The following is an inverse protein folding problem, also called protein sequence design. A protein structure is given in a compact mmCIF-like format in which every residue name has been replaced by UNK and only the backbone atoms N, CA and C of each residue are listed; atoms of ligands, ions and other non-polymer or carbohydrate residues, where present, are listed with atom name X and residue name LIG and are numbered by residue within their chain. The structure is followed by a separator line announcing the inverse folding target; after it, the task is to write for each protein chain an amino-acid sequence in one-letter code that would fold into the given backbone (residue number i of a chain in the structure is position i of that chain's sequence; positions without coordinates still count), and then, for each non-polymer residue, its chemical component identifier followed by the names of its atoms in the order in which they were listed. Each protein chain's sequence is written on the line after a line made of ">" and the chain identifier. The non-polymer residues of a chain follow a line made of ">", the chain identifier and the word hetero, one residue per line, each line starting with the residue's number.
data_IF_388955235206
#
_entry.id   IF_388955235206
#
_cell.length_a   1.000
_cell.length_b   1.000
_cell.length_c   1.000
_cell.angle_alpha   90.00
_cell.angle_beta   90.00
_cell.angle_gamma   90.00
#
_symmetry.space_group_name_H-M   'P 1'
#
loop_
_entity.id
_entity.type
_entity.pdbx_description
1 polymer ?
#
# COMPACT_ATOMS: atom_id res chain seq x y z
N UNK A 1 2.99 3.88 -27.36
CA UNK A 1 1.56 4.89 -26.96
C UNK A 1 1.91 5.10 -25.45
N UNK A 2 2.55 5.98 -24.81
CA UNK A 2 2.47 6.59 -23.43
C UNK A 2 1.73 7.68 -23.52
N UNK A 3 0.49 7.00 -22.54
CA UNK A 3 -0.36 7.88 -22.20
C UNK A 3 -0.52 9.48 -21.18
N UNK A 4 -0.32 10.41 -21.88
CA UNK A 4 0.08 11.88 -21.19
C UNK A 4 -0.84 12.04 -19.96
N UNK A 5 -1.40 11.32 -19.51
CA UNK A 5 -2.61 12.26 -18.40
C UNK A 5 -2.40 11.68 -17.25
N UNK A 6 -1.25 10.70 -16.88
CA UNK A 6 -1.07 9.88 -16.04
C UNK A 6 0.01 11.22 -15.00
N UNK A 7 0.54 12.20 -15.18
CA UNK A 7 2.02 13.07 -15.47
C UNK A 7 1.46 13.96 -13.76
N UNK A 8 0.01 14.15 -13.84
CA UNK A 8 -0.18 15.21 -13.38
C UNK A 8 -1.51 14.18 -12.11
N UNK A 9 -1.36 13.55 -11.32
CA UNK A 9 -2.36 12.75 -11.10
C UNK A 9 -1.63 12.14 -9.40
N UNK A 10 -2.16 12.99 -8.74
CA UNK A 10 -2.10 12.57 -6.96
C UNK A 10 -3.28 12.21 -6.45
N UNK A 11 -3.06 11.44 -5.41
CA UNK A 11 -4.05 10.59 -4.87
C UNK A 11 -3.32 10.13 -3.35
N UNK A 12 -3.56 10.07 -2.40
CA UNK A 12 -3.74 9.48 -0.88
C UNK A 12 -4.79 8.86 -0.63
N UNK A 13 -4.63 7.58 0.09
CA UNK A 13 -6.01 6.91 1.08
C UNK A 13 -5.02 6.54 1.87
N UNK A 14 -5.38 6.23 3.21
CA UNK A 14 -4.90 5.53 4.17
C UNK A 14 -6.16 5.32 4.97
N UNK A 15 -6.16 3.21 5.22
CA UNK A 15 -7.66 3.37 5.99
C UNK A 15 -6.99 2.10 7.13
N UNK A 16 -7.44 2.16 8.18
CA UNK A 16 -6.95 1.94 9.78
C UNK A 16 -8.24 0.89 9.73
N UNK A 17 -7.61 -0.34 9.90
CA UNK A 17 -8.47 -1.67 10.26
C UNK A 17 -7.70 -1.89 11.92
N UNK A 18 -8.74 -1.82 12.70
CA UNK A 18 -8.05 -2.24 14.33
C UNK A 18 -8.82 -4.30 14.48
N UNK A 19 -8.30 -4.70 14.62
CA UNK A 19 -8.18 -6.22 15.30
C UNK A 19 -8.41 -6.62 16.48
N UNK A 20 -9.50 -7.46 16.61
CA UNK A 20 -9.74 -7.77 18.18
C UNK A 20 -8.11 -8.44 18.71
N UNK A 21 -7.94 -8.41 19.81
CA UNK A 21 -6.45 -8.56 20.69
C UNK A 21 -5.42 -7.93 20.04
N UNK A 22 -5.44 -6.33 20.45
CA UNK A 22 -4.88 -5.02 20.01
C UNK A 22 -4.09 -4.92 19.05
N UNK A 23 -4.43 -5.94 17.69
CA UNK A 23 -3.83 -6.06 16.01
C UNK A 23 -4.51 -4.83 16.07
N UNK A 24 -3.44 -3.81 14.69
CA UNK A 24 -3.79 -2.97 13.79
C UNK A 24 -3.28 -3.29 12.31
N UNK A 25 -4.29 -3.60 11.56
CA UNK A 25 -3.46 -2.98 9.88
C UNK A 25 -4.03 -1.81 9.56
N UNK A 26 -2.94 -1.65 8.71
CA UNK A 26 -2.85 -0.21 7.95
C UNK A 26 -2.74 -0.39 6.21
N UNK A 27 -3.74 -0.37 5.18
CA UNK A 27 -3.52 0.27 3.93
C UNK A 27 -3.37 1.41 3.97
N UNK A 28 -2.68 1.84 3.11
CA UNK A 28 -2.01 2.72 2.48
C UNK A 28 -1.99 2.86 0.80
N UNK A 29 -2.60 3.75 0.25
CA UNK A 29 -1.91 3.67 -1.64
C UNK A 29 -1.85 5.43 -1.51
N UNK A 30 -0.93 5.57 -1.91
CA UNK A 30 -0.33 7.13 -2.29
C UNK A 30 -0.01 6.78 -3.95
N UNK A 31 -0.11 7.72 -4.69
CA UNK A 31 0.41 7.95 -5.82
C UNK A 31 0.48 9.96 -5.79
N UNK A 32 1.85 10.42 -6.48
CA UNK A 32 2.11 11.30 -6.71
C UNK A 32 3.19 11.37 -7.84
N UNK A 33 2.41 12.03 -8.84
CA UNK A 33 2.55 12.15 -10.34
C UNK A 33 2.63 11.41 -11.02
N UNK A 34 1.75 10.39 -11.42
CA UNK A 34 1.34 9.58 -11.83
C UNK A 34 1.84 7.96 -11.38
N UNK A 35 3.16 8.15 -10.50
CA UNK A 35 3.32 7.12 -9.62
C UNK A 35 3.11 6.69 -8.57
N UNK A 36 3.08 5.93 -8.04
CA UNK A 36 2.56 5.30 -7.08
C UNK A 36 2.86 4.00 -6.24
N UNK A 37 2.64 3.84 -4.92
CA UNK A 37 3.03 2.31 -4.28
C UNK A 37 1.36 1.99 -3.36
N UNK A 38 1.32 0.79 -3.04
CA UNK A 38 0.39 0.47 -2.26
C UNK A 38 0.90 -0.33 -1.11
N UNK A 39 0.77 -0.03 0.09
CA UNK A 39 1.35 -1.23 1.18
C UNK A 39 0.55 -1.49 2.53
N UNK A 40 0.81 -2.69 3.00
CA UNK A 40 -0.28 -2.99 4.50
C UNK A 40 0.92 -3.11 5.83
N UNK A 41 0.31 -2.08 6.52
CA UNK A 41 1.54 -2.43 7.62
C UNK A 41 0.51 -2.95 8.52
N UNK A 42 1.09 -3.70 9.25
CA UNK A 42 0.27 -4.71 10.47
C UNK A 42 1.45 -3.67 12.12
N UNK A 43 0.87 -4.26 12.97
CA UNK A 43 0.61 -4.13 14.39
C UNK A 43 0.54 -4.73 15.35
N UNK A 44 0.94 -4.85 16.30
CA UNK A 44 0.67 -5.97 17.33
C UNK A 44 0.91 -4.95 18.62
N UNK A 45 0.13 -4.99 19.71
CA UNK A 45 0.21 -4.02 20.84
C UNK A 45 0.57 -2.94 20.74
N UNK A 46 0.54 -2.28 19.84
CA UNK A 46 1.11 -0.62 19.95
C UNK A 46 2.27 -0.90 18.91
N UNK A 47 2.90 -1.75 18.93
CA UNK A 47 4.44 -2.00 17.79
C UNK A 47 3.89 -2.44 16.61
N UNK A 48 5.05 -1.82 16.13
CA UNK A 48 5.18 -1.91 14.19
C UNK A 48 5.86 -3.44 13.93
N UNK A 49 4.83 -4.25 13.26
CA UNK A 49 5.34 -5.76 13.03
C UNK A 49 5.63 -5.84 11.92
N UNK A 50 5.43 -5.27 10.94
CA UNK A 50 5.89 -5.16 9.40
C UNK A 50 4.98 -4.57 8.54
N UNK A 51 6.02 -4.23 6.97
CA UNK A 51 5.11 -3.57 6.11
C UNK A 51 5.14 -3.94 4.57
N UNK A 52 4.47 -4.52 3.99
CA UNK A 52 4.67 -4.56 3.07
C UNK A 52 4.54 -3.73 1.90
N UNK A 53 5.09 -3.48 0.86
CA UNK A 53 4.96 -2.45 0.08
C UNK A 53 5.08 -2.98 -1.57
N UNK A 54 4.58 -2.34 -2.24
CA UNK A 54 4.30 -2.36 -4.16
C UNK A 54 4.13 -1.77 -4.74
N UNK A 55 4.96 -1.43 -5.64
CA UNK A 55 4.86 -0.25 -6.70
C UNK A 55 2.91 -0.39 -7.28
N UNK A 56 2.35 0.37 -7.34
CA UNK A 56 1.47 0.78 -8.22
C UNK A 56 1.35 0.55 -9.55
N UNK A 57 1.00 -0.58 -10.32
CA UNK A 57 1.13 -0.76 -12.04
C UNK A 57 0.08 0.37 -12.57
N UNK A 58 0.20 0.80 -13.85
CA UNK A 58 -0.07 1.80 -14.86
C UNK A 58 -1.48 1.80 -14.82
N UNK A 59 -2.21 0.31 -14.93
CA UNK A 59 -3.54 -0.12 -14.83
C UNK A 59 -4.26 0.19 -13.46
N UNK A 60 -3.69 0.11 -12.25
CA UNK A 60 -4.20 0.03 -10.99
C UNK A 60 -4.53 1.39 -10.81
N UNK A 61 -3.00 2.46 -11.43
CA UNK A 61 -3.13 4.10 -11.13
C UNK A 61 -4.70 4.46 -11.92
N UNK A 62 -4.67 3.69 -13.04
CA UNK A 62 -5.70 4.66 -14.06
C UNK A 62 -7.51 3.98 -13.25
N UNK A 63 -7.68 2.57 -12.84
CA UNK A 63 -8.84 2.06 -11.88
C UNK A 63 -9.06 2.92 -10.63
N UNK A 64 -7.82 3.57 -10.18
CA UNK A 64 -7.81 4.28 -8.98
C UNK A 64 -8.39 6.24 -9.38
N UNK A 65 -7.89 6.30 -10.67
CA UNK A 65 -8.05 8.07 -11.30
C UNK A 65 -9.62 7.63 -11.52
N UNK A 66 -10.40 6.58 -11.66
CA UNK A 66 -11.44 6.38 -12.37
C UNK A 66 -12.59 6.18 -11.31
N UNK A 67 -12.37 6.20 -10.03
CA UNK A 67 -13.13 5.94 -8.89
C UNK A 67 -13.25 4.64 -8.64
N UNK A 68 -13.16 2.87 -9.52
CA UNK A 68 -13.22 2.12 -9.19
C UNK A 68 -12.79 1.48 -8.63
N UNK A 69 -13.20 0.61 -8.06
CA UNK A 69 -13.33 -0.69 -7.10
C UNK A 69 -12.26 -1.42 -7.43
N UNK A 70 -10.95 -2.16 -7.01
CA UNK A 70 -9.89 -2.97 -7.02
C UNK A 70 -10.04 -4.24 -6.50
N UNK A 71 -10.38 -4.97 -7.00
CA UNK A 71 -10.77 -6.27 -5.90
C UNK A 71 -9.11 -6.75 -6.03
N UNK A 72 -8.52 -7.18 -4.65
CA UNK A 72 -7.88 -7.91 -4.49
C UNK A 72 -6.16 -6.52 -4.68
N UNK A 73 -6.74 -5.51 -4.64
CA UNK A 73 -5.54 -4.34 -4.91
C UNK A 73 -4.12 -4.59 -3.63
N UNK A 74 -4.48 -5.66 -2.94
CA UNK A 74 -3.32 -5.61 -1.81
C UNK A 74 -3.02 -6.82 -1.59
N UNK A 75 -3.53 -7.93 -2.55
CA UNK A 75 -3.42 -9.04 -2.92
C UNK A 75 -1.82 -9.72 -2.83
N UNK A 76 -0.81 -8.91 -3.16
CA UNK A 76 0.27 -9.19 -3.00
C UNK A 76 1.66 -8.47 -2.42
N UNK A 77 0.66 -7.70 -1.12
CA UNK A 77 1.45 -6.98 -0.36
C UNK A 77 1.63 -8.26 1.02
N UNK A 78 2.00 -9.78 0.66
CA UNK A 78 2.14 -10.17 1.40
C UNK A 78 3.40 -9.69 2.50
N UNK A 79 3.12 -9.43 4.05
CA UNK A 79 3.95 -9.39 4.77
C UNK A 79 4.74 -10.52 5.17
N UNK A 80 6.44 -10.58 5.03
CA UNK A 80 7.22 -11.74 4.92
C UNK A 80 6.93 -11.65 6.38
N UNK A 81 6.29 -12.50 7.32
CA UNK A 81 6.79 -12.97 8.80
C UNK A 81 7.69 -13.32 8.37
N UNK A 82 8.81 -13.31 9.13
CA UNK A 82 9.94 -13.81 9.36
C UNK A 82 11.64 -13.00 8.97
N UNK A 83 12.85 -12.51 9.02
CA UNK A 83 13.82 -11.86 8.61
C UNK A 83 13.87 -11.34 7.89
N UNK A 84 13.93 -10.10 8.48
CA UNK A 84 14.94 -8.60 8.19
C UNK A 84 15.33 -8.53 9.91
N UNK A 85 16.10 -9.03 11.03
CA UNK A 85 17.36 -8.02 11.40
C UNK A 85 17.87 -7.49 10.69
N UNK A 86 17.61 -6.35 10.34
CA UNK A 86 18.59 -5.50 10.27
C UNK A 86 19.38 -5.07 11.47
N UNK A 87 20.69 -5.92 11.34
CA UNK A 87 21.66 -5.40 12.44
C UNK A 87 22.50 -3.36 11.78
N UNK A 88 22.04 -2.94 12.27
CA UNK A 88 22.54 -1.91 12.36
C UNK A 88 23.79 -1.66 12.87
N UNK A 89 25.00 -1.36 12.10
CA UNK A 89 25.84 -1.65 12.34
C UNK A 89 26.43 0.25 12.74
#
# INVERSE_FOLDING_TARGET
>A
MDSPQLKIFDYNNTEVKNIQSGGKIVRKVSIKRGKGYKSISTYHKKKHTGTARRTLKTAEIQMIKLGKFIPGLFKNCKTCAVSRRRSRR
#
